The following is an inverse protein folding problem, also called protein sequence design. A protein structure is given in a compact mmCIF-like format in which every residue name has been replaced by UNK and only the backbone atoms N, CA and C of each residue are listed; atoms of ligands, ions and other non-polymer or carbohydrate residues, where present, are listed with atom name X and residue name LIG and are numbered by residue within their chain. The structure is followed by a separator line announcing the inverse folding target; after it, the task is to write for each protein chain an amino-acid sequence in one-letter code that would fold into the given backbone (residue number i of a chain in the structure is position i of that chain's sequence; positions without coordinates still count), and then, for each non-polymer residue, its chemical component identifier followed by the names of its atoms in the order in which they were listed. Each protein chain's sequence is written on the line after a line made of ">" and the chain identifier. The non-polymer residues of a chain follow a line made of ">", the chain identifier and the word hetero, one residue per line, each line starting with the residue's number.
data_IF_227157949135
#
_entry.id   IF_227157949135
#
_cell.length_a   1.000
_cell.length_b   1.000
_cell.length_c   1.000
_cell.angle_alpha   90.00
_cell.angle_beta   90.00
_cell.angle_gamma   90.00
#
_symmetry.space_group_name_H-M   'P 1'
#
loop_
_entity.id
_entity.type
_entity.pdbx_description
1 polymer ?
#
# COMPACT_ATOMS: atom_id res chain seq x y z
N UNK A 1 -4.16 -33.53 -55.35
CA UNK A 1 -2.78 -34.60 -54.58
C UNK A 1 -1.63 -34.23 -55.13
N UNK A 2 -0.89 -34.16 -53.48
CA UNK A 2 0.49 -34.53 -53.31
C UNK A 2 0.90 -34.06 -51.96
N UNK A 3 1.11 -35.26 -51.37
CA UNK A 3 1.85 -35.10 -50.22
C UNK A 3 3.51 -34.54 -50.06
N UNK A 4 4.33 -34.19 -49.23
CA UNK A 4 5.30 -34.20 -48.99
C UNK A 4 5.57 -33.33 -47.37
N UNK A 5 6.10 -34.89 -46.58
CA UNK A 5 6.20 -34.49 -45.65
C UNK A 5 7.98 -34.51 -45.08
N UNK A 6 7.96 -33.42 -44.75
CA UNK A 6 9.66 -33.89 -43.58
C UNK A 6 9.68 -33.35 -42.64
N UNK A 7 10.87 -34.20 -41.95
CA UNK A 7 10.95 -34.91 -40.51
C UNK A 7 11.11 -33.97 -39.45
N UNK A 8 11.01 -34.23 -38.34
CA UNK A 8 11.34 -33.60 -36.95
C UNK A 8 13.04 -33.74 -36.85
N UNK A 9 13.63 -32.66 -36.83
CA UNK A 9 14.73 -32.47 -36.07
C UNK A 9 14.72 -32.22 -34.51
N UNK A 10 15.20 -32.98 -33.47
CA UNK A 10 15.20 -33.00 -31.99
C UNK A 10 16.10 -31.91 -31.76
N UNK A 11 16.46 -30.60 -31.18
CA UNK A 11 17.17 -30.21 -30.57
C UNK A 11 17.69 -29.89 -29.19
N UNK A 12 18.89 -31.22 -28.94
CA UNK A 12 18.98 -31.34 -27.50
C UNK A 12 19.95 -30.67 -27.02
N UNK A 13 19.58 -29.35 -26.20
CA UNK A 13 20.33 -28.03 -25.32
C UNK A 13 20.79 -28.86 -24.31
N UNK A 14 22.13 -28.89 -24.31
CA UNK A 14 22.92 -29.41 -23.58
C UNK A 14 23.45 -28.37 -22.49
N UNK A 15 22.84 -28.71 -21.48
CA UNK A 15 22.84 -27.79 -20.31
C UNK A 15 24.83 -28.12 -19.86
N UNK A 16 25.18 -27.19 -19.93
CA UNK A 16 26.98 -27.21 -19.14
C UNK A 16 26.92 -26.13 -18.24
N UNK A 17 26.68 -26.69 -17.24
CA UNK A 17 26.78 -26.13 -15.82
C UNK A 17 28.40 -25.28 -15.55
N UNK A 18 28.45 -24.29 -15.64
CA UNK A 18 29.21 -23.28 -15.13
C UNK A 18 29.62 -23.43 -13.72
N UNK A 19 30.48 -23.97 -12.77
CA UNK A 19 30.38 -24.29 -11.44
C UNK A 19 31.45 -22.76 -10.73
N UNK A 20 30.81 -21.88 -10.30
CA UNK A 20 31.20 -20.70 -9.50
C UNK A 20 32.10 -20.97 -8.20
N UNK A 21 33.11 -20.94 -8.25
CA UNK A 21 34.06 -21.05 -6.94
C UNK A 21 33.87 -20.25 -6.44
N UNK A 22 33.04 -19.64 -5.18
CA UNK A 22 33.38 -18.85 -4.50
C UNK A 22 34.25 -19.19 -3.22
N UNK A 23 35.34 -18.40 -3.65
CA UNK A 23 35.91 -17.57 -2.15
C UNK A 23 35.53 -17.77 -0.76
N UNK A 24 35.65 -18.16 -0.09
CA UNK A 24 35.40 -17.68 1.46
C UNK A 24 36.35 -16.54 1.61
N UNK A 25 36.19 -15.45 2.47
CA UNK A 25 37.18 -14.74 3.17
C UNK A 25 36.13 -14.30 4.57
N UNK A 26 36.81 -14.48 5.41
CA UNK A 26 36.64 -14.09 7.01
C UNK A 26 36.22 -12.56 7.36
N UNK A 27 35.41 -12.46 7.97
CA UNK A 27 35.40 -11.30 9.22
C UNK A 27 34.91 -9.68 8.99
N UNK A 28 33.98 -9.68 8.62
CA UNK A 28 33.06 -8.11 8.98
C UNK A 28 32.14 -7.72 10.05
N UNK A 29 32.07 -6.93 10.73
CA UNK A 29 31.56 -6.77 11.99
C UNK A 29 30.16 -6.95 11.75
N UNK A 30 29.67 -8.02 12.58
CA UNK A 30 27.90 -8.03 13.21
C UNK A 30 27.48 -6.80 13.30
N UNK A 31 26.58 -6.08 12.89
CA UNK A 31 25.07 -5.63 12.85
C UNK A 31 24.58 -6.78 13.77
N UNK A 32 24.04 -5.86 14.92
CA UNK A 32 23.07 -6.67 15.37
C UNK A 32 21.15 -6.23 14.96
N UNK A 33 20.68 -7.48 14.79
CA UNK A 33 19.43 -7.04 14.89
C UNK A 33 18.91 -6.28 13.94
N UNK A 34 18.01 -6.45 12.49
CA UNK A 34 17.06 -6.03 12.08
C UNK A 34 16.54 -6.93 11.55
N UNK A 35 15.56 -7.98 12.43
CA UNK A 35 14.58 -9.20 12.42
C UNK A 35 13.54 -8.32 11.75
N UNK A 36 13.36 -8.00 10.24
CA UNK A 36 11.71 -7.77 9.43
C UNK A 36 11.19 -9.09 9.80
N UNK A 37 10.39 -9.22 11.13
CA UNK A 37 9.13 -9.62 11.06
C UNK A 37 7.90 -9.33 10.61
N UNK A 38 7.18 -10.24 9.63
CA UNK A 38 6.26 -10.08 8.55
C UNK A 38 4.94 -10.92 9.69
N UNK A 39 5.08 -9.89 10.80
CA UNK A 39 3.64 -9.98 11.68
C UNK A 39 2.75 -9.37 11.82
N UNK A 40 1.87 -9.52 10.99
CA UNK A 40 0.58 -8.95 10.95
C UNK A 40 -0.29 -9.21 11.91
N UNK A 41 0.07 -8.75 13.24
CA UNK A 41 -0.50 -9.07 14.20
C UNK A 41 -1.97 -8.15 14.19
N UNK A 42 -3.30 -8.68 13.83
CA UNK A 42 -4.50 -7.67 14.06
C UNK A 42 -4.46 -7.47 15.76
N UNK A 43 -4.28 -5.83 15.86
CA UNK A 43 -5.09 -5.49 16.70
C UNK A 43 -5.82 -5.38 16.90
N UNK A 44 -6.56 -6.18 17.89
CA UNK A 44 -8.11 -6.47 18.63
C UNK A 44 -8.51 -5.00 18.54
N UNK A 45 -9.10 -3.65 17.85
CA UNK A 45 -9.55 -2.96 18.22
C UNK A 45 -11.01 -3.34 18.67
N UNK A 46 -11.36 -2.92 20.05
CA UNK A 46 -12.97 -2.64 20.55
C UNK A 46 -12.52 -0.80 20.59
N UNK A 47 -13.17 -0.30 19.58
CA UNK A 47 -12.89 1.27 19.69
C UNK A 47 -14.06 1.56 20.85
N UNK A 48 -13.24 2.68 21.64
CA UNK A 48 -13.75 2.75 23.14
C UNK A 48 -14.11 4.49 22.86
N UNK A 49 -13.52 4.89 21.46
CA UNK A 49 -14.37 6.51 20.82
C UNK A 49 -14.78 6.22 19.97
N UNK A 50 -15.48 7.34 19.47
CA UNK A 50 -16.02 7.27 17.94
C UNK A 50 -14.83 7.54 16.96
N UNK A 51 -14.08 8.12 16.98
CA UNK A 51 -12.91 8.57 16.60
C UNK A 51 -11.92 7.17 16.05
N UNK A 52 -12.34 6.25 16.98
CA UNK A 52 -11.20 5.16 16.80
C UNK A 52 -11.74 4.34 15.95
N UNK A 53 -13.16 4.40 15.53
CA UNK A 53 -14.50 4.09 14.18
C UNK A 53 -13.85 4.14 13.08
N UNK A 54 -13.29 5.18 12.97
CA UNK A 54 -12.62 5.95 11.86
C UNK A 54 -11.87 5.12 11.31
N UNK A 55 -10.60 5.30 12.58
CA UNK A 55 -9.77 4.51 12.09
C UNK A 55 -9.54 2.88 11.91
N UNK A 56 -10.19 2.36 12.70
CA UNK A 56 -10.36 0.99 12.76
C UNK A 56 -10.57 0.79 11.19
N UNK A 57 -11.81 1.74 10.81
CA UNK A 57 -12.36 1.56 9.81
C UNK A 57 -11.45 1.62 8.67
N UNK A 58 -10.67 2.61 8.38
CA UNK A 58 -9.65 2.39 7.90
C UNK A 58 -8.46 1.26 7.40
N UNK A 59 -8.21 0.87 8.96
CA UNK A 59 -7.10 -0.28 8.62
C UNK A 59 -7.90 -1.62 8.18
N UNK A 60 -9.17 -1.95 7.81
CA UNK A 60 -9.94 -2.63 7.27
C UNK A 60 -9.71 -2.52 5.87
N UNK A 61 -9.63 -1.31 5.60
CA UNK A 61 -9.67 -1.34 3.94
C UNK A 61 -8.22 -1.22 3.50
N UNK A 62 -7.38 -0.99 4.16
CA UNK A 62 -5.47 -0.95 4.06
C UNK A 62 -5.79 -2.19 3.32
N UNK A 63 -5.78 -3.34 4.78
CA UNK A 63 -5.84 -4.31 4.88
C UNK A 63 -6.11 -5.07 3.26
N UNK A 64 -7.59 -5.13 3.04
CA UNK A 64 -7.93 -5.37 2.11
C UNK A 64 -7.49 -5.11 0.92
N UNK A 65 -6.70 -4.01 1.04
CA UNK A 65 -5.91 -3.74 -0.66
C UNK A 65 -4.68 -4.19 -0.66
N UNK A 66 -3.99 -4.09 0.61
CA UNK A 66 -2.53 -4.90 0.63
C UNK A 66 -2.78 -6.92 0.15
N UNK A 67 -3.59 -7.00 0.94
CA UNK A 67 -3.73 -8.12 0.81
C UNK A 67 -4.45 -9.00 -0.52
N UNK A 68 -5.37 -8.02 -1.39
CA UNK A 68 -5.64 -8.55 -2.06
C UNK A 68 -5.50 -9.44 -3.33
N UNK A 69 -4.17 -9.70 -3.57
CA UNK A 69 -3.54 -10.48 -4.75
C UNK A 69 -4.15 -11.80 -3.78
N UNK A 70 -3.86 -12.33 -2.32
CA UNK A 70 -3.89 -13.48 -2.07
C UNK A 70 -5.07 -13.53 -1.07
N UNK A 71 -6.23 -12.32 -1.14
CA UNK A 71 -6.82 -12.65 0.00
C UNK A 71 -7.96 -13.84 -0.67
N UNK A 72 -8.59 -14.91 0.38
CA UNK A 72 -9.53 -15.37 0.02
C UNK A 72 -11.12 -15.22 0.64
N UNK A 73 -12.38 -15.67 0.93
CA UNK A 73 -13.27 -15.41 0.81
C UNK A 73 -13.86 -15.20 2.34
N UNK A 74 -13.36 -15.99 2.78
CA UNK A 74 -13.15 -16.18 4.65
C UNK A 74 -12.89 -15.10 4.94
N UNK A 75 -11.51 -14.35 4.76
CA UNK A 75 -10.75 -13.12 4.83
C UNK A 75 -11.44 -11.91 4.46
N UNK A 76 -12.14 -11.55 3.41
CA UNK A 76 -13.18 -10.66 2.81
C UNK A 76 -14.01 -10.86 3.53
N UNK A 77 -14.90 -12.11 4.07
CA UNK A 77 -16.21 -11.83 4.42
C UNK A 77 -16.04 -11.07 6.08
N UNK A 78 -15.03 -12.31 6.88
CA UNK A 78 -14.46 -11.57 7.95
C UNK A 78 -14.40 -9.46 7.96
N UNK A 79 -13.18 -8.78 6.93
CA UNK A 79 -13.46 -8.18 7.03
C UNK A 79 -14.23 -7.06 7.01
N UNK A 80 -15.64 -7.75 5.83
CA UNK A 80 -16.69 -6.93 5.81
C UNK A 80 -17.55 -7.18 6.83
N UNK A 81 -17.57 -8.22 7.66
CA UNK A 81 -18.13 -8.40 8.64
C UNK A 81 -17.18 -7.29 10.32
N UNK A 82 -16.20 -7.21 10.22
CA UNK A 82 -15.96 -6.02 11.26
C UNK A 82 -15.87 -4.93 10.98
N UNK A 83 -16.12 -4.31 9.56
CA UNK A 83 -16.63 -2.98 9.32
C UNK A 83 -18.19 -2.56 9.41
N UNK A 84 -18.64 -3.77 9.41
CA UNK A 84 -19.97 -3.56 9.78
C UNK A 84 -20.40 -3.30 10.77
N UNK A 85 -19.82 -4.13 11.99
CA UNK A 85 -20.17 -3.64 13.37
C UNK A 85 -19.40 -2.21 13.82
N UNK A 86 -18.57 -1.47 12.87
CA UNK A 86 -18.38 -0.04 12.95
C UNK A 86 -19.42 0.96 12.22
N UNK A 87 -19.86 0.30 11.64
CA UNK A 87 -20.65 1.37 10.68
C UNK A 87 -21.43 2.63 11.29
N UNK A 88 -22.21 1.68 12.20
CA UNK A 88 -23.14 3.22 12.88
C UNK A 88 -22.05 4.23 13.69
N UNK A 89 -21.34 4.06 14.13
CA UNK A 89 -20.54 5.26 14.33
C UNK A 89 -19.61 5.84 13.16
N UNK A 90 -19.13 4.96 12.38
CA UNK A 90 -18.65 5.66 11.26
C UNK A 90 -19.31 6.99 10.33
N UNK A 91 -20.74 6.61 10.79
CA UNK A 91 -21.92 7.02 9.62
C UNK A 91 -22.16 7.90 10.76
N UNK A 92 -22.42 7.95 12.11
CA UNK A 92 -22.03 9.33 13.14
C UNK A 92 -20.97 10.51 13.17
N UNK A 93 -19.84 10.45 12.13
CA UNK A 93 -19.39 11.00 11.99
C UNK A 93 -18.67 11.83 10.45
N UNK A 94 -19.53 11.10 9.64
CA UNK A 94 -19.22 11.22 7.94
C UNK A 94 -20.31 12.43 7.92
N UNK A 95 -20.15 13.38 7.28
CA UNK A 95 -20.78 14.31 6.23
C UNK A 95 -22.13 13.90 5.53
N UNK A 96 -23.19 13.63 4.93
CA UNK A 96 -24.35 13.00 3.90
C UNK A 96 -23.57 12.31 2.66
N UNK A 97 -22.39 13.85 2.23
CA UNK A 97 -21.95 13.37 1.05
C UNK A 97 -20.86 12.32 1.09
N UNK A 98 -20.43 12.70 2.34
CA UNK A 98 -18.92 11.79 2.38
C UNK A 98 -19.96 10.21 2.72
N UNK A 99 -20.93 9.85 3.73
CA UNK A 99 -21.82 8.84 3.52
C UNK A 99 -22.56 8.06 2.40
N UNK A 100 -22.45 8.94 1.15
CA UNK A 100 -23.11 8.37 0.23
C UNK A 100 -21.78 8.28 -0.76
N UNK A 101 -20.60 8.69 -0.82
CA UNK A 101 -19.28 8.20 -1.54
C UNK A 101 -18.87 6.93 -1.10
N UNK A 102 -19.12 7.05 0.74
CA UNK A 102 -18.67 5.60 1.12
C UNK A 102 -19.71 4.53 0.51
N UNK A 103 -21.11 4.62 1.07
CA UNK A 103 -22.19 3.74 0.55
C UNK A 103 -21.27 3.25 -1.34
N UNK A 104 -21.13 4.15 -1.92
CA UNK A 104 -20.91 3.91 -3.36
C UNK A 104 -19.70 3.16 -3.56
N UNK A 105 -18.64 3.29 -2.58
CA UNK A 105 -17.03 2.83 -2.89
C UNK A 105 -17.37 1.11 -2.39
N UNK A 106 -18.18 0.81 -1.07
CA UNK A 106 -18.53 -0.65 -0.50
C UNK A 106 -19.14 -1.52 -1.50
N UNK A 107 -20.03 -0.38 -1.97
CA UNK A 107 -20.73 -1.18 -3.15
C UNK A 107 -20.03 -1.31 -4.15
N UNK A 108 -18.40 -0.66 -5.10
CA UNK A 108 -18.24 -1.11 -6.46
C UNK A 108 -16.71 -2.30 -5.60
N UNK A 109 -15.91 -2.16 -4.30
CA UNK A 109 -15.70 -2.99 -3.60
C UNK A 109 -16.23 -4.35 -3.98
N UNK A 110 -17.61 -4.75 -3.13
CA UNK A 110 -17.99 -6.01 -2.90
C UNK A 110 -18.47 -6.46 -4.60
N UNK A 111 -18.84 -5.39 -5.34
CA UNK A 111 -18.84 -5.77 -7.47
C UNK A 111 -17.96 -6.47 -7.93
N UNK A 112 -16.56 -6.41 -7.43
CA UNK A 112 -15.38 -6.17 -8.12
C UNK A 112 -15.03 -7.80 -7.40
N UNK A 113 -14.89 -7.82 -6.20
CA UNK A 113 -14.86 -8.97 -5.54
C UNK A 113 -15.72 -10.15 -5.67
N UNK A 114 -17.01 -10.05 -6.28
CA UNK A 114 -17.81 -10.77 -6.89
C UNK A 114 -17.24 -11.54 -8.37
N UNK A 115 -16.91 -10.31 -9.22
CA UNK A 115 -16.37 -10.61 -10.06
C UNK A 115 -14.89 -10.64 -10.42
N UNK A 116 -14.16 -11.50 -8.90
CA UNK A 116 -12.73 -12.01 -8.82
C UNK A 116 -11.62 -10.63 -9.93
N UNK A 117 -12.12 -9.81 -10.09
CA UNK A 117 -11.10 -8.33 -10.36
C UNK A 117 -10.66 -7.79 -9.04
N UNK A 118 -9.33 -8.30 -8.74
CA UNK A 118 -8.80 -8.06 -7.43
C UNK A 118 -8.15 -6.82 -7.42
N UNK A 119 -7.62 -6.56 -8.48
CA UNK A 119 -7.29 -4.67 -9.11
C UNK A 119 -8.28 -3.65 -8.73
N UNK A 120 -9.10 -4.04 -9.19
CA UNK A 120 -10.29 -2.80 -9.19
C UNK A 120 -10.96 -3.09 -7.69
N UNK A 121 -10.79 -3.73 -6.85
CA UNK A 121 -11.18 -4.08 -5.57
C UNK A 121 -10.50 -3.76 -4.97
N UNK A 122 -9.16 -4.01 -5.18
CA UNK A 122 -7.73 -2.51 -4.20
C UNK A 122 -8.03 -1.21 -4.38
N UNK A 123 -8.09 -0.91 -6.02
CA UNK A 123 -8.32 0.71 -6.00
C UNK A 123 -9.50 0.66 -4.74
N UNK A 124 -11.05 0.34 -4.97
CA UNK A 124 -12.01 0.78 -4.54
C UNK A 124 -11.58 0.67 -2.77
N UNK A 125 -11.18 -0.81 -2.48
CA UNK A 125 -10.59 -0.31 -0.90
C UNK A 125 -9.58 0.68 -0.48
N UNK A 126 -8.58 0.72 -1.38
CA UNK A 126 -7.86 1.86 -0.76
C UNK A 126 -8.40 3.82 -0.66
N UNK A 127 -9.60 4.04 -1.73
CA UNK A 127 -10.25 5.13 -1.30
C UNK A 127 -11.54 5.08 -0.62
N UNK A 128 -11.80 4.29 0.10
CA UNK A 128 -12.23 4.29 1.27
C UNK A 128 -11.62 4.47 2.44
N UNK A 129 -10.33 3.86 2.41
CA UNK A 129 -9.06 3.99 3.55
C UNK A 129 -9.05 5.81 3.17
N UNK A 130 -9.37 6.53 2.29
CA UNK A 130 -8.56 8.36 1.99
C UNK A 130 -9.51 8.64 2.41
N UNK A 131 -11.12 8.09 2.33
CA UNK A 131 -11.88 9.18 2.76
C UNK A 131 -12.20 8.89 4.10
N UNK A 132 -11.93 7.66 5.10
CA UNK A 132 -11.77 7.68 6.15
C UNK A 132 -11.10 8.68 6.88
N UNK A 133 -9.63 8.27 6.16
CA UNK A 133 -8.64 9.12 6.96
C UNK A 133 -8.96 10.53 6.84
N UNK A 134 -9.16 11.17 5.58
CA UNK A 134 -9.92 12.61 5.15
C UNK A 134 -10.74 12.90 6.25
N UNK A 135 -11.03 11.96 6.85
CA UNK A 135 -12.51 12.67 8.19
C UNK A 135 -12.20 12.81 9.69
N UNK A 136 -10.80 11.93 9.75
CA UNK A 136 -10.43 11.89 11.34
C UNK A 136 -9.89 13.51 11.17
N UNK A 137 -10.13 13.87 12.89
CA UNK A 137 -9.42 14.95 12.96
C UNK A 137 -7.82 14.98 13.50
N UNK A 138 -6.86 15.14 12.99
CA UNK A 138 -5.72 14.96 13.09
C UNK A 138 -4.99 15.78 13.77
N UNK A 139 -5.39 16.93 14.23
CA UNK A 139 -5.36 17.64 15.04
C UNK A 139 -4.59 17.02 16.05
N UNK A 140 -5.33 16.57 16.84
CA UNK A 140 -5.01 15.91 18.69
C UNK A 140 -4.73 14.64 18.17
N UNK A 141 -3.79 14.01 16.79
CA UNK A 141 -3.26 12.44 16.48
C UNK A 141 -1.45 13.14 16.83
N UNK A 142 -0.56 11.85 17.31
CA UNK A 142 0.40 11.94 17.29
C UNK A 142 1.08 12.41 15.62
N UNK A 143 0.37 11.40 15.08
CA UNK A 143 0.42 11.14 13.83
C UNK A 143 0.17 12.06 13.34
N UNK A 144 0.35 13.44 11.98
CA UNK A 144 0.12 14.22 11.11
C UNK A 144 -0.81 13.39 9.96
N UNK A 145 -1.64 14.00 9.52
CA UNK A 145 -2.76 13.61 8.67
C UNK A 145 -1.61 13.17 6.80
N UNK A 146 -0.38 13.97 6.54
CA UNK A 146 -0.06 13.35 5.94
C UNK A 146 0.56 12.11 5.60
N UNK A 147 0.89 11.20 6.89
CA UNK A 147 1.28 10.69 6.87
C UNK A 147 1.08 9.02 6.44
N UNK A 148 -0.34 8.41 6.97
CA UNK A 148 -1.68 7.87 6.67
C UNK A 148 -1.99 8.09 4.91
N UNK A 149 -1.35 9.50 4.84
CA UNK A 149 -2.10 9.64 3.13
C UNK A 149 -0.74 9.44 2.37
N UNK A 150 0.21 9.56 2.53
CA UNK A 150 1.45 8.87 1.84
C UNK A 150 1.17 7.11 1.74
N UNK A 151 1.01 6.56 2.90
CA UNK A 151 0.56 5.37 3.13
C UNK A 151 -0.63 4.77 1.85
N UNK A 152 -2.01 5.72 1.75
CA UNK A 152 -2.63 5.45 1.24
C UNK A 152 -2.06 5.80 -0.38
N UNK A 153 -0.87 6.40 -0.88
CA UNK A 153 -0.58 6.58 -1.68
C UNK A 153 0.77 5.42 -2.34
N UNK A 154 1.35 4.95 -1.66
CA UNK A 154 1.70 3.87 -2.31
C UNK A 154 1.35 2.30 -2.58
N UNK A 155 -0.56 2.38 -1.49
CA UNK A 155 -1.20 1.47 -1.78
C UNK A 155 -1.83 1.46 -3.25
N UNK A 156 -2.22 2.67 -3.19
CA UNK A 156 -2.97 2.86 -4.63
C UNK A 156 -2.06 2.78 -5.73
N UNK A 157 -0.93 3.32 -5.78
CA UNK A 157 0.23 2.93 -7.15
C UNK A 157 0.06 1.71 -6.82
N UNK A 158 0.21 0.56 -5.97
CA UNK A 158 0.45 -0.93 -6.29
C UNK A 158 -0.80 -0.90 -6.59
N UNK A 159 -2.10 -0.51 -6.32
CA UNK A 159 -3.21 -1.11 -6.90
C UNK A 159 -3.33 -0.87 -8.36
N UNK A 160 -2.96 -0.03 -8.75
CA UNK A 160 -2.75 0.56 -9.97
C UNK A 160 -2.64 -0.13 -10.89
N UNK A 161 -0.87 -1.08 -10.56
CA UNK A 161 -0.23 -1.55 -10.96
C UNK A 161 -0.62 -3.44 -11.37
N UNK A 162 -1.35 -3.44 -10.10
CA UNK A 162 -2.25 -5.00 -10.58
C UNK A 162 -2.70 -5.01 -11.63
N UNK A 163 -3.38 -4.37 -12.03
CA UNK A 163 -4.40 -3.65 -13.29
C UNK A 163 -3.57 -4.20 -14.64
N UNK A 164 -4.41 -5.11 -15.90
CA UNK A 164 -4.02 -5.72 -16.67
C UNK A 164 -3.09 -4.52 -17.32
N UNK A 165 -3.67 -3.33 -17.55
CA UNK A 165 -3.09 -2.14 -17.99
C UNK A 165 -2.50 -1.15 -17.19
N UNK A 166 -1.38 -0.33 -16.89
CA UNK A 166 -1.56 0.31 -15.86
C UNK A 166 -2.27 1.50 -16.51
N UNK A 167 -2.66 2.06 -15.61
CA UNK A 167 -3.56 3.73 -15.89
C UNK A 167 -2.68 4.79 -15.18
N UNK A 168 -1.41 4.87 -15.97
CA UNK A 168 -0.49 5.74 -15.64
C UNK A 168 -0.95 7.35 -15.70
N UNK A 169 -2.19 7.49 -15.99
CA UNK A 169 -2.71 9.02 -15.57
C UNK A 169 -2.65 9.17 -14.07
N UNK A 170 -3.73 7.97 -13.64
CA UNK A 170 -4.19 8.03 -12.40
C UNK A 170 -3.00 7.66 -11.45
N UNK A 171 -2.16 6.92 -11.60
CA UNK A 171 -0.59 6.91 -11.31
C UNK A 171 -0.02 8.01 -11.18
N UNK A 172 0.50 9.11 -12.01
CA UNK A 172 0.70 10.05 -12.18
C UNK A 172 0.26 11.15 -11.35
N UNK A 173 -1.22 11.42 -11.35
CA UNK A 173 -2.12 12.14 -9.95
C UNK A 173 -1.88 11.36 -8.64
N UNK A 174 -1.55 9.98 -8.56
CA UNK A 174 -1.07 9.54 -7.30
C UNK A 174 -0.04 10.25 -6.62
N UNK A 175 1.17 9.67 -7.55
CA UNK A 175 2.64 10.39 -7.10
C UNK A 175 2.19 12.03 -7.20
N UNK A 176 2.00 12.64 -8.00
CA UNK A 176 1.93 14.00 -7.62
C UNK A 176 1.33 14.64 -5.96
N UNK A 177 0.29 13.98 -5.68
CA UNK A 177 -0.65 13.51 -4.54
C UNK A 177 0.69 13.19 -2.89
N UNK A 178 1.23 11.94 -3.29
CA UNK A 178 2.23 11.87 -2.54
C UNK A 178 3.48 13.05 -2.48
N UNK A 179 3.77 13.70 -3.40
CA UNK A 179 4.72 14.60 -3.50
C UNK A 179 4.54 15.99 -3.05
N UNK A 180 2.95 16.45 -2.87
CA UNK A 180 2.45 16.79 -2.12
C UNK A 180 2.24 16.79 -0.66
N UNK A 181 2.22 15.67 -0.28
CA UNK A 181 1.60 15.42 1.20
C UNK A 181 3.06 14.95 2.11
N UNK A 182 4.14 14.58 1.25
CA UNK A 182 5.38 14.48 2.14
C UNK A 182 6.08 15.90 2.13
N UNK A 183 5.68 16.88 1.05
CA UNK A 183 6.00 18.80 1.03
C UNK A 183 5.56 19.26 2.77
N UNK A 184 4.20 19.05 2.93
CA UNK A 184 3.44 19.45 4.06
C UNK A 184 4.07 18.99 5.56
N UNK A 185 4.35 17.34 5.08
CA UNK A 185 4.65 16.25 6.44
C UNK A 185 6.46 16.62 6.99
N UNK A 186 7.37 16.66 5.88
CA UNK A 186 8.63 16.96 5.83
C UNK A 186 9.21 18.05 6.75
N UNK A 187 8.96 19.29 7.02
CA UNK A 187 9.50 20.13 8.47
C UNK A 187 8.72 19.88 9.47
N UNK A 188 8.24 18.99 9.79
CA UNK A 188 7.59 18.12 11.18
C UNK A 188 9.04 16.69 11.23
N UNK A 189 9.30 16.29 10.10
CA UNK A 189 10.60 15.16 10.58
C UNK A 189 11.85 16.02 11.42
N UNK A 190 11.95 15.49 12.46
CA UNK A 190 13.32 16.14 12.66
C UNK A 190 14.78 15.02 12.38
N UNK A 191 14.67 13.80 11.90
CA UNK A 191 15.64 12.96 11.21
C UNK A 191 15.70 13.10 10.55
N UNK A 192 16.78 14.07 10.09
CA UNK A 192 17.30 13.89 8.83
C UNK A 192 17.57 12.46 7.92
N UNK A 193 18.15 11.39 8.39
CA UNK A 193 18.17 10.35 7.69
C UNK A 193 16.81 9.63 6.96
N UNK A 194 15.73 9.81 7.91
CA UNK A 194 14.50 9.72 7.78
C UNK A 194 13.77 10.53 6.76
N UNK A 195 13.90 12.08 6.62
CA UNK A 195 13.66 12.95 5.38
C UNK A 195 14.46 12.84 4.46
N UNK A 196 15.83 12.35 4.31
CA UNK A 196 16.29 11.91 3.03
C UNK A 196 16.14 10.83 2.33
N UNK A 197 16.18 9.96 3.52
CA UNK A 197 14.93 8.32 2.63
C UNK A 197 13.90 8.45 1.90
N UNK A 198 12.64 9.17 2.39
CA UNK A 198 11.65 9.66 1.62
C UNK A 198 11.77 10.67 0.51
N UNK A 199 12.40 11.83 0.61
CA UNK A 199 13.01 12.67 -0.61
C UNK A 199 13.62 11.82 -1.81
N UNK A 200 14.67 10.58 -1.44
CA UNK A 200 14.77 9.76 -2.51
C UNK A 200 13.83 8.99 -3.10
N UNK A 201 12.90 8.61 -2.00
CA UNK A 201 11.94 7.62 -2.32
C UNK A 201 10.75 8.12 -3.21
N UNK A 202 10.56 9.52 -2.76
CA UNK A 202 9.55 10.33 -3.86
C UNK A 202 10.06 10.98 -4.90
N UNK A 203 11.18 11.28 -5.12
CA UNK A 203 12.14 11.72 -6.62
C UNK A 203 12.31 9.77 -7.14
N UNK A 204 12.22 8.93 -6.68
CA UNK A 204 12.10 7.50 -7.21
C UNK A 204 10.68 7.19 -7.93
N UNK A 205 9.90 7.28 -6.88
CA UNK A 205 8.26 6.86 -7.43
C UNK A 205 8.31 8.19 -8.67
N UNK A 206 8.47 9.29 -8.97
CA UNK A 206 8.02 10.29 -9.96
C UNK A 206 9.08 9.68 -11.10
N UNK A 207 10.20 9.54 -11.07
CA UNK A 207 11.18 8.95 -12.34
C UNK A 207 10.63 7.66 -12.59
N UNK A 208 9.95 6.76 -11.77
CA UNK A 208 9.28 6.14 -12.62
C UNK A 208 7.93 5.89 -13.04
N UNK A 209 7.23 6.77 -12.71
CA UNK A 209 5.95 7.75 -13.27
C UNK A 209 6.92 7.97 -14.67
N UNK A 210 7.42 8.98 -14.80
CA UNK A 210 8.06 9.61 -16.32
C UNK A 210 8.31 8.85 -17.06
N UNK A 211 9.11 7.36 -16.74
CA UNK A 211 9.81 6.48 -17.46
C UNK A 211 8.43 5.63 -18.02
N UNK A 212 7.33 5.15 -16.94
CA UNK A 212 6.12 4.48 -16.93
C UNK A 212 7.22 2.95 -16.56
N UNK A 213 7.85 2.77 -15.48
CA UNK A 213 8.64 1.58 -15.72
C UNK A 213 7.76 0.86 -14.66
N UNK A 214 7.02 0.20 -14.69
CA UNK A 214 6.21 -0.30 -13.57
C UNK A 214 6.92 -1.37 -12.69
N UNK A 215 8.18 -1.57 -13.00
CA UNK A 215 8.98 -3.01 -11.94
C UNK A 215 9.57 -1.89 -11.16
N UNK A 216 10.31 -0.39 -11.38
CA UNK A 216 11.06 0.38 -10.82
C UNK A 216 9.89 1.28 -9.91
N UNK A 217 8.90 1.30 -10.29
CA UNK A 217 7.38 2.04 -9.27
C UNK A 217 7.09 1.23 -8.35
N UNK A 218 6.55 -0.13 -8.59
CA UNK A 218 6.45 -1.21 -7.37
C UNK A 218 7.81 -1.10 -6.54
N UNK A 219 8.72 -1.29 -7.01
CA UNK A 219 10.05 -0.78 -5.70
C UNK A 219 9.90 0.02 -5.08
N UNK A 220 9.64 1.38 -5.68
CA UNK A 220 9.37 2.67 -5.05
C UNK A 220 8.46 2.75 -3.93
N UNK A 221 7.58 2.28 -4.53
CA UNK A 221 6.03 2.05 -3.68
C UNK A 221 6.11 1.14 -2.33
N UNK A 222 6.89 0.31 -2.57
CA UNK A 222 7.48 -0.67 -1.65
C UNK A 222 8.51 0.02 -0.27
N UNK A 223 9.14 0.63 -0.84
CA UNK A 223 9.88 1.58 0.00
C UNK A 223 9.92 2.54 0.34
N UNK A 224 8.35 3.29 -0.21
CA UNK A 224 7.56 4.18 0.38
C UNK A 224 6.41 4.02 1.62
N UNK A 225 6.33 2.78 1.11
CA UNK A 225 5.15 2.06 2.55
C UNK A 225 6.18 1.62 3.71
N UNK A 226 7.37 1.40 3.48
CA UNK A 226 8.10 0.98 4.89
C UNK A 226 8.89 2.09 5.19
N UNK A 227 8.89 3.13 4.47
CA UNK A 227 9.15 3.92 5.25
C UNK A 227 8.66 5.12 6.12
N UNK A 228 7.21 5.08 5.36
CA UNK A 228 5.68 5.27 6.35
C UNK A 228 5.56 4.78 7.74
N UNK A 229 6.30 3.36 7.55
CA UNK A 229 6.20 2.90 8.94
C UNK A 229 7.15 3.35 10.26
N UNK A 230 8.21 3.93 9.26
CA UNK A 230 9.32 4.88 10.06
C UNK A 230 8.92 6.57 10.45
N UNK A 231 8.10 6.61 9.55
CA UNK A 231 7.55 7.75 10.06
C UNK A 231 6.49 7.65 10.93
N UNK A 232 5.27 7.00 11.10
CA UNK A 232 4.61 7.03 12.06
C UNK A 232 5.14 6.49 13.54
N UNK A 233 6.29 5.51 13.24
CA UNK A 233 7.22 5.12 14.82
C UNK A 233 8.04 6.90 15.50
N UNK A 234 8.26 7.32 14.58
CA UNK A 234 8.81 8.60 14.48
C UNK A 234 8.24 9.76 15.08
N UNK A 235 6.61 9.68 14.66
CA UNK A 235 5.73 10.83 15.49
C UNK A 235 5.32 10.19 16.75
N UNK A 236 5.01 9.24 17.10
CA UNK A 236 4.55 8.33 18.00
C UNK A 236 5.66 8.61 18.91
N UNK A 237 7.30 8.26 18.76
CA UNK A 237 7.91 8.25 19.74
C UNK A 237 8.29 10.11 20.28
N UNK A 238 8.01 11.25 19.10
CA UNK A 238 7.85 12.76 19.18
C UNK A 238 6.87 13.47 19.27
N UNK A 239 6.16 12.89 20.10
CA UNK A 239 4.61 13.92 19.80
C UNK A 239 4.82 15.26 19.75
N UNK A 240 4.40 16.03 18.86
CA UNK A 240 4.51 17.23 18.67
C UNK A 240 3.60 17.63 19.53
N UNK A 241 4.22 19.40 20.45
CA UNK A 241 3.88 19.74 21.47
C UNK A 241 3.16 21.33 20.24
N UNK A 242 1.98 21.21 20.35
CA UNK A 242 0.71 21.89 19.62
C UNK A 242 0.61 23.47 20.86
#
# INVERSE_FOLDING_TARGET
>A
MTSFRRPLAALIISTQLIGFTICQAHGGPTIPGVELTKNGQAKSMTATNPEDSLAAGAEIFENLTENSPELNAAAFDDSMTKYETLRSNISAQLAPDQMKRLDALLANVRKSWQKRDRGSMAIQSIEVYRLLQESINHANQPVPAGVPLLDYAGFKIKALLISKLPDWEQIRKTAHEATLWWASTKPKVTDSSLRDAMDHTIMGINEAVRLKDARLLTFAAEMELILVDGLESFFNSHPQNH
#
